data_IF_877180076711
#
_entry.id   IF_877180076711
#
_cell.length_a   1.000
_cell.length_b   1.000
_cell.length_c   1.000
_cell.angle_alpha   90.00
_cell.angle_beta   90.00
_cell.angle_gamma   90.00
#
_symmetry.space_group_name_H-M   'P 1'
#
loop_
_entity.id
_entity.type
_entity.pdbx_description
1 polymer ?
#
# COMPACT_ATOMS: atom_id res chain seq x y z
N UNK A 1 13.54 -18.16 -6.13
CA UNK A 1 12.48 -17.39 -7.04
C UNK A 1 12.57 -16.18 -6.19
N UNK A 2 11.93 -14.74 -6.64
CA UNK A 2 12.20 -13.64 -6.20
C UNK A 2 10.24 -13.53 -5.74
N UNK A 3 10.21 -13.20 -4.36
CA UNK A 3 8.94 -13.47 -3.74
C UNK A 3 8.94 -11.56 -3.29
N UNK A 4 7.52 -11.68 -3.28
CA UNK A 4 6.87 -10.46 -2.97
C UNK A 4 7.31 -10.30 -1.30
N UNK A 5 7.82 -8.94 -1.10
CA UNK A 5 7.85 -8.16 0.39
C UNK A 5 6.99 -7.46 0.69
N UNK A 6 6.56 -7.95 1.55
CA UNK A 6 5.54 -6.63 2.41
C UNK A 6 6.08 -5.71 3.30
N UNK A 7 6.82 -4.21 2.98
CA UNK A 7 7.62 -3.31 3.09
C UNK A 7 6.40 -2.55 4.14
N UNK A 8 5.17 -2.66 4.35
CA UNK A 8 4.76 -1.72 5.15
C UNK A 8 2.99 -2.29 5.70
N UNK A 9 2.26 -1.87 6.57
CA UNK A 9 1.15 -2.25 6.79
C UNK A 9 0.89 -1.94 8.04
N UNK A 10 -0.54 -1.38 7.87
CA UNK A 10 -1.20 -0.59 8.67
C UNK A 10 -2.54 -0.90 8.75
N UNK A 11 -3.26 -1.02 10.07
CA UNK A 11 -4.65 -1.36 10.26
C UNK A 11 -5.31 0.45 11.01
N UNK A 12 -6.71 0.72 10.61
CA UNK A 12 -7.04 1.46 10.90
C UNK A 12 -8.21 0.64 11.60
N UNK A 13 -8.67 1.21 12.86
CA UNK A 13 -9.24 0.88 13.60
C UNK A 13 -10.00 1.87 14.27
N UNK A 14 -11.13 2.29 12.72
CA UNK A 14 -12.30 3.01 12.53
C UNK A 14 -13.18 1.98 12.27
N UNK A 15 -14.64 2.53 11.68
CA UNK A 15 -15.98 1.79 11.95
C UNK A 15 -15.68 1.16 10.33
N UNK A 16 -14.82 1.78 9.61
CA UNK A 16 -14.59 0.98 8.92
C UNK A 16 -13.72 -0.12 8.16
N UNK A 17 -12.78 -0.67 9.54
CA UNK A 17 -12.03 -1.64 9.64
C UNK A 17 -10.88 -1.69 8.38
N UNK A 18 -10.55 -0.51 7.57
CA UNK A 18 -9.53 0.13 6.69
C UNK A 18 -8.07 -0.76 7.13
N UNK A 19 -7.78 -1.46 5.78
CA UNK A 19 -6.40 -1.97 5.76
C UNK A 19 -4.97 -1.14 4.83
N UNK A 20 -4.43 -0.65 5.59
CA UNK A 20 -3.47 -0.61 3.76
C UNK A 20 -2.17 -1.50 4.11
N UNK A 21 -1.87 -1.78 2.93
CA UNK A 21 -0.73 -2.72 3.02
C UNK A 21 0.22 -2.51 1.44
N UNK A 22 1.28 -1.95 2.20
CA UNK A 22 2.38 -1.74 0.66
C UNK A 22 3.34 -3.13 0.49
N UNK A 23 3.44 -3.06 -0.58
CA UNK A 23 3.98 -4.42 -1.16
C UNK A 23 5.37 -3.93 -2.31
N UNK A 24 6.44 -4.83 -1.90
CA UNK A 24 7.31 -4.49 -3.20
C UNK A 24 6.93 -6.04 -4.05
N UNK A 25 6.70 -5.99 -5.40
CA UNK A 25 6.39 -7.13 -6.31
C UNK A 25 6.71 -6.95 -7.27
N UNK A 26 6.79 -7.62 -8.59
CA UNK A 26 7.43 -8.00 -9.50
C UNK A 26 6.45 -8.62 -10.89
N UNK A 27 6.55 -7.46 -11.73
CA UNK A 27 5.46 -7.69 -12.92
C UNK A 27 6.25 -7.63 -14.02
N UNK A 28 6.02 -8.33 -14.53
CA UNK A 28 6.80 -8.28 -16.10
C UNK A 28 8.47 -8.11 -16.24
N UNK A 29 9.20 -8.97 -14.90
CA UNK A 29 10.27 -8.86 -14.49
C UNK A 29 11.19 -7.12 -14.09
N UNK A 30 10.21 -6.01 -13.83
CA UNK A 30 10.06 -5.00 -13.20
C UNK A 30 9.08 -4.50 -11.70
N UNK A 31 10.92 -4.23 -11.10
CA UNK A 31 9.96 -4.37 -9.67
C UNK A 31 9.14 -3.02 -9.21
N UNK A 32 8.23 -3.19 -8.68
CA UNK A 32 6.99 -2.04 -8.57
C UNK A 32 6.97 -1.90 -7.09
N UNK A 33 6.02 -1.29 -6.66
CA UNK A 33 5.33 -1.02 -4.82
C UNK A 33 3.54 -1.03 -5.75
N UNK A 34 3.06 -2.45 -4.86
CA UNK A 34 1.85 -2.83 -4.61
C UNK A 34 1.38 -1.08 -3.55
N UNK A 35 0.25 -0.09 -3.66
CA UNK A 35 -0.43 0.22 -2.16
C UNK A 35 -1.68 -0.31 -2.58
N UNK A 36 -1.90 -1.58 -1.64
CA UNK A 36 -3.18 -1.78 -1.35
C UNK A 36 -4.48 -1.32 -0.28
N UNK A 37 -5.31 -0.74 -0.19
CA UNK A 37 -6.47 -0.09 1.18
C UNK A 37 -7.57 -1.13 0.18
N UNK A 38 -7.91 -1.69 1.46
CA UNK A 38 -8.70 -2.86 1.75
C UNK A 38 -9.82 -2.34 2.59
N UNK A 39 -11.51 -2.10 2.59
CA UNK A 39 -12.52 -1.80 3.06
C UNK A 39 -13.13 -2.76 3.66
N UNK A 40 -13.71 -3.68 4.27
CA UNK A 40 -14.22 -4.23 5.00
C UNK A 40 -15.03 -5.04 3.74
N UNK A 41 -14.00 -6.01 3.27
CA UNK A 41 -13.90 -6.72 2.23
C UNK A 41 -14.65 -7.03 0.48
N UNK A 42 -14.97 -5.33 0.70
CA UNK A 42 -15.88 -4.70 -0.34
C UNK A 42 -15.59 -3.69 -1.37
N UNK A 43 -14.13 -2.96 -1.22
CA UNK A 43 -13.26 -2.52 -1.99
C UNK A 43 -12.15 -2.82 -1.90
N UNK A 44 -10.90 -3.29 -2.55
CA UNK A 44 -9.91 -3.47 -3.24
C UNK A 44 -9.47 -2.17 -4.26
N UNK A 45 -8.73 -1.35 -3.78
CA UNK A 45 -8.27 -0.32 -4.37
C UNK A 45 -6.17 -0.76 -4.33
N UNK A 46 -5.80 -0.75 -5.83
CA UNK A 46 -4.82 -1.17 -5.99
C UNK A 46 -4.00 -0.15 -6.83
N UNK A 47 -3.07 0.75 -6.46
CA UNK A 47 -1.73 1.37 -7.11
C UNK A 47 -0.71 0.80 -7.18
N UNK A 48 -0.51 0.51 -8.84
CA UNK A 48 0.98 0.09 -9.06
C UNK A 48 1.66 1.37 -9.35
N UNK A 49 3.11 1.72 -8.70
CA UNK A 49 3.49 2.76 -8.81
C UNK A 49 5.24 2.43 -9.33
N UNK A 50 6.06 2.83 -9.85
CA UNK A 50 7.61 2.98 -10.11
C UNK A 50 7.56 3.63 -8.49
N UNK A 51 8.90 2.67 -8.17
CA UNK A 51 9.78 2.69 -6.79
C UNK A 51 9.32 4.38 -6.19
N UNK A 52 10.21 5.15 -7.26
CA UNK A 52 9.79 6.46 -6.42
C UNK A 52 8.94 6.92 -6.17
N UNK A 53 8.10 7.00 -6.90
CA UNK A 53 6.54 7.23 -6.82
C UNK A 53 5.39 6.95 -5.98
N UNK A 54 6.43 5.59 -5.75
CA UNK A 54 5.29 4.87 -4.33
C UNK A 54 6.15 5.68 -3.31
N UNK A 55 7.56 5.64 -2.81
CA UNK A 55 7.90 6.07 -1.56
C UNK A 55 7.39 7.51 -1.43
N UNK A 56 7.12 9.06 -2.44
CA UNK A 56 6.68 9.59 -2.31
C UNK A 56 4.89 9.54 -1.95
N UNK A 57 4.29 8.91 -2.30
CA UNK A 57 2.70 8.41 -2.01
C UNK A 57 2.86 8.03 -0.17
N UNK A 58 3.46 6.75 -0.32
CA UNK A 58 3.55 6.12 1.06
C UNK A 58 4.04 7.17 2.07
N UNK A 59 4.60 7.93 2.43
CA UNK A 59 5.24 9.69 3.46
C UNK A 59 4.22 10.29 3.04
N UNK A 60 3.41 11.16 1.92
CA UNK A 60 1.80 11.41 2.15
C UNK A 60 0.97 10.62 2.78
N UNK A 61 0.55 9.60 2.53
CA UNK A 61 -0.36 8.96 3.06
C UNK A 61 -0.28 8.83 4.33
N UNK A 62 1.08 8.65 5.04
CA UNK A 62 1.52 8.67 6.59
C UNK A 62 1.64 9.79 6.97
N UNK A 63 1.73 10.80 6.58
CA UNK A 63 1.67 12.24 7.17
C UNK A 63 0.39 12.31 7.56
N UNK A 64 -0.67 12.25 6.04
CA UNK A 64 -1.97 12.61 6.10
C UNK A 64 -2.62 11.71 7.41
N UNK A 65 -2.71 10.50 7.60
CA UNK A 65 -2.81 9.52 8.79
C UNK A 65 -2.59 9.97 10.21
N UNK A 66 -1.56 10.90 10.46
CA UNK A 66 -0.93 11.79 11.96
C UNK A 66 -1.44 12.65 11.92
N UNK A 67 -1.89 13.50 11.03
CA UNK A 67 -2.78 15.03 11.34
C UNK A 67 -4.38 14.47 11.84
N UNK A 68 -5.16 13.83 12.02
CA UNK A 68 -6.16 13.18 12.59
C UNK A 68 -5.80 12.60 14.10
#
# INVERSE_FOLDING_TARGET
>A
MIENKTLFFAECKDDNNDTLVIKEVIVFGTKLIDVRSTNGDELITHILLPKNKAIELALTLFKWGRVN
#
